data_IF_439011204213
#
_entry.id   IF_439011204213
#
_cell.length_a   1.000
_cell.length_b   1.000
_cell.length_c   1.000
_cell.angle_alpha   90.00
_cell.angle_beta   90.00
_cell.angle_gamma   90.00
#
_symmetry.space_group_name_H-M   'P 1'
#
loop_
_entity.id
_entity.type
_entity.pdbx_description
1 polymer ?
#
# COMPACT_ATOMS: atom_id res chain seq x y z
N UNK A 1 -2.36 12.83 4.31
CA UNK A 1 -2.34 13.24 2.93
C UNK A 1 -0.38 12.94 2.47
N UNK A 2 -0.27 13.27 1.41
CA UNK A 2 1.65 13.47 1.06
C UNK A 2 1.66 14.11 -0.41
N UNK A 3 2.21 14.94 -0.77
CA UNK A 3 2.38 15.10 -2.37
C UNK A 3 3.91 15.32 -2.30
N UNK A 4 4.50 14.94 -3.65
CA UNK A 4 5.65 15.39 -4.60
C UNK A 4 5.33 15.42 -5.80
N UNK A 5 6.26 16.07 -6.69
CA UNK A 5 6.68 16.41 -8.12
C UNK A 5 7.67 15.24 -8.79
N UNK A 6 6.83 15.10 -9.63
CA UNK A 6 7.17 13.98 -10.61
C UNK A 6 7.41 14.21 -12.09
N UNK A 7 8.74 13.87 -12.85
CA UNK A 7 9.29 14.52 -13.71
C UNK A 7 8.60 13.95 -15.13
N UNK A 8 7.35 13.49 -15.14
CA UNK A 8 6.39 13.89 -16.32
C UNK A 8 5.41 14.71 -16.79
N UNK A 9 4.68 14.89 -17.66
CA UNK A 9 3.15 15.46 -17.67
C UNK A 9 2.39 14.46 -16.85
N UNK A 10 1.21 14.92 -16.69
CA UNK A 10 -0.09 13.79 -16.13
C UNK A 10 -0.02 12.93 -16.83
N UNK A 11 -0.53 12.91 -18.18
CA UNK A 11 -0.77 11.97 -18.65
C UNK A 11 -0.01 10.54 -18.68
N UNK A 12 1.45 10.89 -18.84
CA UNK A 12 2.56 9.72 -18.30
C UNK A 12 2.47 9.61 -17.12
N UNK A 13 2.27 10.62 -16.10
CA UNK A 13 2.51 10.06 -15.22
C UNK A 13 1.40 9.00 -14.41
N UNK A 14 0.01 9.49 -14.60
CA UNK A 14 -0.76 8.74 -14.49
C UNK A 14 -1.02 7.24 -15.42
N UNK A 15 -0.41 7.16 -16.06
CA UNK A 15 -0.32 5.65 -17.14
C UNK A 15 1.28 5.01 -16.12
N UNK A 16 1.78 5.93 -15.86
CA UNK A 16 3.08 5.22 -15.09
C UNK A 16 2.60 4.31 -13.75
N UNK A 17 1.32 5.08 -12.87
CA UNK A 17 1.09 4.88 -11.60
C UNK A 17 -0.41 3.87 -11.99
N UNK A 18 -0.97 3.75 -12.78
CA UNK A 18 -2.38 3.05 -13.35
C UNK A 18 -2.03 1.23 -13.17
N UNK A 19 -0.73 1.15 -13.73
CA UNK A 19 -0.24 -0.42 -12.99
C UNK A 19 -0.41 -0.85 -11.56
N UNK A 20 -1.28 -1.32 -11.12
CA UNK A 20 -1.19 -1.45 -9.54
C UNK A 20 -0.21 -2.64 -9.08
N UNK A 21 0.23 -3.33 -9.94
CA UNK A 21 1.25 -4.33 -10.12
C UNK A 21 2.53 -3.84 -9.70
N UNK A 22 3.03 -2.82 -10.94
CA UNK A 22 3.96 -2.23 -10.59
C UNK A 22 4.15 -1.50 -9.43
N UNK A 23 3.15 -0.26 -8.76
CA UNK A 23 2.81 0.42 -7.79
C UNK A 23 3.31 -0.77 -6.53
N UNK A 24 2.69 -1.48 -6.35
CA UNK A 24 2.88 -2.39 -5.77
C UNK A 24 3.96 -3.00 -5.24
N UNK A 25 5.11 -2.83 -6.28
CA UNK A 25 6.50 -2.99 -5.97
C UNK A 25 7.36 -2.10 -5.70
N UNK A 26 6.75 -0.85 -5.60
CA UNK A 26 7.50 0.03 -4.83
C UNK A 26 6.99 0.09 -3.61
N UNK A 27 6.31 0.02 -2.74
CA UNK A 27 5.62 -0.51 -1.32
C UNK A 27 6.89 -0.84 -0.67
N UNK A 28 7.51 -0.51 0.31
CA UNK A 28 8.53 -0.98 1.18
C UNK A 28 7.74 -1.74 2.19
N UNK A 29 7.95 -3.21 2.60
CA UNK A 29 7.17 -4.61 3.18
C UNK A 29 5.98 -5.08 2.61
N UNK A 30 5.59 -4.71 0.99
CA UNK A 30 4.80 -5.08 0.06
C UNK A 30 5.11 -5.86 -0.44
N UNK A 31 5.26 -7.12 -0.81
CA UNK A 31 4.83 -7.92 -1.58
C UNK A 31 3.22 -8.42 -3.08
N UNK A 32 3.56 -8.44 -4.09
CA UNK A 32 2.35 -8.45 -4.68
C UNK A 32 2.04 -10.29 -4.50
N UNK A 33 1.10 -11.05 -3.86
CA UNK A 33 0.97 -12.32 -3.81
C UNK A 33 0.27 -12.56 -5.02
N UNK A 34 -0.91 -12.14 -5.67
CA UNK A 34 -1.77 -12.84 -6.97
C UNK A 34 -1.86 -11.67 -7.37
N UNK A 35 -2.20 -12.22 -8.67
CA UNK A 35 -3.11 -10.55 -10.11
C UNK A 35 -4.39 -11.74 -10.20
N UNK A 36 -5.36 -11.03 -10.37
CA UNK A 36 -6.81 -11.75 -10.74
C UNK A 36 -6.69 -11.24 -11.92
N UNK A 37 -6.95 -9.60 -12.33
CA UNK A 37 -7.03 -8.64 -12.99
C UNK A 37 -6.03 -7.57 -13.75
N UNK A 38 -6.05 -7.28 -14.64
CA UNK A 38 -5.35 -5.87 -14.64
C UNK A 38 -4.98 -5.03 -13.63
N UNK A 39 -6.32 -4.77 -13.16
CA UNK A 39 -6.46 -3.78 -11.89
C UNK A 39 -7.09 -4.88 -10.44
N UNK A 40 -6.88 -5.75 -10.43
CA UNK A 40 -7.55 -6.48 -9.14
C UNK A 40 -6.36 -7.38 -9.02
N UNK A 41 -5.48 -7.16 -7.75
CA UNK A 41 -4.51 -7.98 -6.63
C UNK A 41 -4.45 -7.80 -5.60
N UNK A 42 -4.07 -9.20 -5.08
CA UNK A 42 -3.92 -9.72 -3.49
C UNK A 42 -2.55 -8.97 -3.33
N UNK A 43 -2.00 -8.26 -2.16
CA UNK A 43 -0.84 -7.67 -1.90
C UNK A 43 -0.91 -8.81 -0.23
N UNK A 44 0.26 -8.79 0.44
CA UNK A 44 1.15 -8.79 1.42
C UNK A 44 1.66 -8.06 2.47
N UNK A 45 1.29 -7.18 2.94
CA UNK A 45 2.34 -6.39 4.16
C UNK A 45 2.80 -7.45 5.30
N UNK A 46 4.14 -7.33 5.17
CA UNK A 46 4.73 -8.07 6.11
C UNK A 46 5.76 -7.58 6.68
N UNK A 47 6.03 -7.54 8.21
CA UNK A 47 6.78 -7.11 8.91
C UNK A 47 7.49 -7.50 10.26
N UNK A 48 8.58 -7.43 10.78
CA UNK A 48 9.07 -7.87 11.94
C UNK A 48 9.17 -6.64 12.97
N UNK A 49 8.54 -6.88 13.91
CA UNK A 49 8.21 -5.78 14.85
C UNK A 49 8.42 -6.14 16.68
N UNK A 50 9.26 -5.59 17.58
CA UNK A 50 9.75 -5.57 18.24
C UNK A 50 10.75 -6.56 18.33
N UNK A 51 11.25 -6.75 17.38
CA UNK A 51 12.73 -7.62 17.29
C UNK A 51 12.38 -9.17 17.29
N UNK A 52 10.96 -9.20 16.97
CA UNK A 52 10.74 -11.40 17.30
C UNK A 52 9.37 -11.35 16.58
N UNK A 53 8.53 -9.97 16.42
CA UNK A 53 6.64 -10.44 16.28
C UNK A 53 6.47 -10.49 14.48
N UNK A 54 6.22 -11.34 14.01
CA UNK A 54 5.88 -11.23 12.47
C UNK A 54 4.76 -10.62 12.52
N UNK A 55 3.81 -9.57 11.44
CA UNK A 55 2.46 -9.21 11.26
C UNK A 55 2.47 -9.43 9.64
N UNK A 56 1.51 -10.16 9.32
CA UNK A 56 1.34 -10.44 7.91
C UNK A 56 -0.34 -10.43 7.60
N UNK A 57 -0.13 -8.78 7.01
CA UNK A 57 -1.61 -8.33 6.29
C UNK A 57 -2.11 -8.30 5.22
N UNK A 58 -3.07 -9.34 4.67
CA UNK A 58 -3.38 -9.67 3.42
C UNK A 58 -4.21 -8.49 2.80
N UNK A 59 -4.21 -7.68 1.87
CA UNK A 59 -5.78 -7.05 1.12
C UNK A 59 -5.71 -7.82 0.10
N UNK A 60 -7.28 -7.56 -0.78
CA UNK A 60 -7.49 -7.58 -1.80
C UNK A 60 -8.02 -6.21 -2.48
N UNK A 61 -7.39 -6.15 -3.42
CA UNK A 61 -7.68 -4.26 -3.84
C UNK A 61 -7.78 -4.52 -5.22
N UNK A 62 -8.53 -3.05 -5.67
CA UNK A 62 -8.94 -3.03 -7.02
C UNK A 62 -8.45 -1.42 -7.00
N UNK A 63 -7.77 -1.18 -8.38
CA UNK A 63 -7.67 0.22 -8.98
C UNK A 63 -8.54 0.73 -10.16
N UNK A 64 -9.48 2.11 -10.07
CA UNK A 64 -9.22 2.50 -10.67
C UNK A 64 -8.75 4.17 -11.47
N UNK A 65 -9.01 4.73 -12.63
CA UNK A 65 -8.73 5.41 -13.15
C UNK A 65 -9.86 6.82 -13.91
N UNK A 66 -9.79 7.50 -13.47
CA UNK A 66 -10.45 8.71 -14.07
C UNK A 66 -9.70 9.44 -14.89
N UNK A 67 -9.56 9.30 -16.30
CA UNK A 67 -8.69 10.16 -16.87
C UNK A 67 -9.07 11.67 -17.30
N UNK A 68 -10.25 11.44 -17.43
CA UNK A 68 -10.56 13.31 -16.93
C UNK A 68 -10.10 14.18 -15.65
N UNK A 69 -10.78 13.57 -14.65
CA UNK A 69 -10.25 14.44 -14.00
C UNK A 69 -8.46 13.82 -13.16
N UNK A 70 -7.87 13.15 -14.04
CA UNK A 70 -6.65 12.94 -13.59
C UNK A 70 -6.46 12.32 -12.10
N UNK A 71 -6.97 11.42 -11.60
CA UNK A 71 -7.34 10.85 -10.52
C UNK A 71 -7.10 9.04 -10.58
N UNK A 72 -6.69 8.79 -9.73
CA UNK A 72 -6.08 7.18 -9.56
C UNK A 72 -6.86 6.85 -8.40
N UNK A 73 -7.79 6.00 -8.18
CA UNK A 73 -8.06 5.63 -6.66
C UNK A 73 -7.81 3.74 -6.49
N UNK A 74 -6.85 3.32 -5.52
CA UNK A 74 -6.75 1.78 -5.02
C UNK A 74 -8.09 1.56 -3.87
N UNK A 75 -8.51 0.88 -3.77
CA UNK A 75 -9.70 0.11 -2.97
C UNK A 75 -9.93 -1.08 -2.78
N UNK A 76 -9.78 -1.13 -1.28
CA UNK A 76 -10.34 -2.92 -0.90
C UNK A 76 -11.55 -3.35 -1.39
N UNK A 77 -11.57 -4.41 -2.24
CA UNK A 77 -12.46 -5.26 -2.69
C UNK A 77 -12.90 -7.14 -1.84
N UNK A 78 -13.44 -7.56 -1.84
CA UNK A 78 -14.38 -8.53 -2.25
C UNK A 78 -14.04 -9.57 -3.37
N UNK A 79 -12.80 -10.09 -3.43
CA UNK A 79 -12.30 -10.70 -5.09
C UNK A 79 -13.26 -12.49 -4.64
N UNK A 80 -14.13 -12.40 -5.29
CA UNK A 80 -14.63 -14.14 -5.12
C UNK A 80 -14.02 -15.20 -5.28
N UNK A 81 -13.40 -14.93 -6.15
CA UNK A 81 -12.47 -16.44 -6.61
C UNK A 81 -11.37 -16.67 -5.62
N UNK A 82 -11.12 -15.29 -4.93
CA UNK A 82 -9.73 -15.43 -3.98
C UNK A 82 -10.16 -16.34 -3.09
N UNK A 83 -8.94 -17.27 -2.48
CA UNK A 83 -9.03 -18.12 -1.27
C UNK A 83 -9.39 -16.77 0.11
N UNK A 84 -10.11 -17.43 0.45
CA UNK A 84 -10.22 -16.94 1.87
C UNK A 84 -9.07 -16.43 3.03
N UNK A 85 -8.62 -15.87 3.26
CA UNK A 85 -7.91 -14.97 4.24
C UNK A 85 -8.12 -16.01 6.01
N UNK A 86 -7.30 -16.80 6.22
CA UNK A 86 -7.84 -17.15 7.64
C UNK A 86 -7.02 -16.40 8.44
N UNK A 87 -7.36 -16.17 9.54
CA UNK A 87 -6.85 -15.29 10.43
C UNK A 87 -6.04 -16.59 11.43
N UNK A 88 -4.97 -16.03 11.86
CA UNK A 88 -4.00 -16.81 12.56
C UNK A 88 -3.05 -15.85 13.97
N UNK A 89 -2.92 -16.25 15.09
CA UNK A 89 -2.38 -15.40 15.72
C UNK A 89 -1.10 -16.80 16.70
N UNK A 90 -0.45 -16.67 16.99
CA UNK A 90 0.76 -17.06 17.89
C UNK A 90 1.47 -16.33 18.96
N UNK A 91 2.47 -16.92 19.49
CA UNK A 91 3.48 -15.74 20.47
C UNK A 91 3.98 -14.61 19.59
N UNK A 92 4.36 -15.03 18.43
CA UNK A 92 5.62 -14.60 17.65
C UNK A 92 5.18 -14.19 16.04
N UNK A 93 3.86 -14.53 16.05
CA UNK A 93 2.83 -14.01 14.62
C UNK A 93 1.81 -13.44 14.57
N UNK A 94 1.08 -12.94 13.89
CA UNK A 94 -0.24 -12.77 13.56
C UNK A 94 -0.64 -12.34 12.11
N UNK A 95 -1.44 -12.90 11.51
CA UNK A 95 -1.92 -12.98 10.14
C UNK A 95 -3.10 -12.59 10.21
N UNK A 96 -3.53 -11.37 9.63
CA UNK A 96 -5.26 -11.15 9.15
C UNK A 96 -5.42 -10.16 7.73
N UNK A 97 -6.83 -9.85 7.85
CA UNK A 97 -6.94 -9.26 6.86
C UNK A 97 -6.82 -7.79 7.18
N UNK A 98 -6.43 -6.76 5.86
CA UNK A 98 -6.62 -5.30 5.86
C UNK A 98 -7.10 -4.39 5.16
N UNK A 99 -7.84 -3.54 5.18
CA UNK A 99 -8.24 -2.60 4.38
C UNK A 99 -7.49 -1.60 3.87
N UNK A 100 -7.11 -1.64 3.11
CA UNK A 100 -5.58 -0.68 2.41
C UNK A 100 -6.45 0.69 1.19
N UNK A 101 -6.58 1.73 1.14
CA UNK A 101 -6.95 2.54 0.13
C UNK A 101 -6.20 3.16 0.09
N UNK A 102 -6.18 3.85 -1.26
CA UNK A 102 -5.07 5.03 -1.94
C UNK A 102 -6.00 6.31 -2.55
N UNK A 103 -6.18 7.22 -2.79
CA UNK A 103 -6.43 8.12 -3.69
C UNK A 103 -5.81 9.44 -3.78
N UNK A 104 -5.58 8.96 -5.44
CA UNK A 104 -4.76 9.73 -6.00
C UNK A 104 -5.19 11.14 -7.13
N UNK A 105 -4.18 12.42 -6.65
CA UNK A 105 -4.52 13.46 -7.56
C UNK A 105 -3.11 14.09 -8.34
N UNK A 106 -3.49 14.04 -9.77
CA UNK A 106 -2.52 14.57 -10.54
C UNK A 106 -2.48 15.57 -10.90
N UNK A 107 -1.95 16.68 -10.87
CA UNK A 107 -1.72 18.51 -10.99
C UNK A 107 -1.04 18.68 -12.03
N UNK A 108 -1.26 19.36 -13.29
CA UNK A 108 -0.37 19.90 -13.79
C UNK A 108 0.54 21.19 -13.79
N UNK A 109 1.84 20.64 -14.12
CA UNK A 109 2.93 21.83 -13.50
C UNK A 109 3.54 22.04 -14.69
N UNK A 110 3.15 22.10 -16.06
CA UNK A 110 3.81 21.92 -17.28
C UNK A 110 4.71 20.83 -17.44
N UNK A 111 5.95 20.11 -17.29
CA UNK A 111 6.86 19.04 -17.95
C UNK A 111 7.03 18.41 -16.54
N UNK A 112 5.93 18.64 -15.18
CA UNK A 112 5.96 17.75 -14.47
C UNK A 112 4.57 18.15 -13.79
N UNK A 113 4.34 16.83 -12.50
CA UNK A 113 3.20 16.77 -12.39
C UNK A 113 3.78 17.06 -10.72
N UNK A 114 3.02 17.74 -9.84
CA UNK A 114 2.45 17.41 -8.50
C UNK A 114 1.35 16.43 -8.03
N UNK A 115 2.07 15.55 -8.04
CA UNK A 115 1.45 13.94 -7.22
C UNK A 115 0.79 14.49 -5.56
N UNK A 116 -0.50 14.07 -5.19
CA UNK A 116 -0.97 14.58 -4.32
C UNK A 116 -1.87 12.77 -3.90
N UNK A 117 -1.37 12.38 -2.80
CA UNK A 117 -2.35 11.27 -2.97
C UNK A 117 -2.33 11.09 -0.87
N UNK A 118 -3.41 10.40 -0.63
CA UNK A 118 -3.69 9.96 0.77
C UNK A 118 -3.82 9.01 1.08
N UNK A 119 -3.53 8.09 1.68
CA UNK A 119 -3.44 6.46 2.42
C UNK A 119 -4.28 6.61 3.44
N UNK A 120 -5.28 5.27 3.22
CA UNK A 120 -6.08 4.57 4.23
C UNK A 120 -5.94 3.63 4.83
N UNK A 121 -5.36 2.93 6.29
CA UNK A 121 -5.23 2.12 6.33
C UNK A 121 -6.22 1.44 7.78
N UNK A 122 -6.57 0.39 7.46
CA UNK A 122 -7.14 -0.60 8.58
C UNK A 122 -6.67 -1.66 8.82
N UNK A 123 -6.53 -2.28 9.83
CA UNK A 123 -5.89 -3.94 9.92
C UNK A 123 -6.57 -4.50 11.11
N UNK A 124 -7.72 -5.60 11.09
CA UNK A 124 -8.19 -6.47 11.63
C UNK A 124 -7.42 -7.54 12.21
N UNK A 125 -6.41 -7.27 13.28
CA UNK A 125 -5.60 -8.79 13.68
C UNK A 125 -6.13 -8.62 15.14
N UNK A 126 -5.88 -9.93 15.43
CA UNK A 126 -6.21 -10.27 16.69
C UNK A 126 -5.52 -10.18 17.73
N UNK A 127 -5.29 -10.09 18.87
CA UNK A 127 -4.32 -9.43 20.08
C UNK A 127 -3.58 -10.38 19.97
N UNK A 128 -1.99 -10.39 19.67
CA UNK A 128 -0.87 -11.51 20.05
C UNK A 128 -1.16 -12.06 21.36
N UNK A 129 -0.75 -13.55 21.56
CA UNK A 129 -1.24 -14.28 22.84
C UNK A 129 -0.02 -13.59 23.67
N UNK A 130 1.13 -12.97 23.46
CA UNK A 130 2.06 -12.62 24.53
C UNK A 130 1.68 -11.06 25.11
N UNK A 131 0.66 -10.39 24.15
CA UNK A 131 0.12 -9.11 24.93
C UNK A 131 -1.07 -9.21 25.81
N UNK A 132 -1.58 -10.50 25.58
CA UNK A 132 -3.41 -10.76 26.38
C UNK A 132 -2.87 -10.21 27.85
N UNK A 133 -1.79 -10.68 28.58
CA UNK A 133 -1.67 -9.54 29.67
C UNK A 133 -1.48 -8.04 30.22
N UNK A 134 -1.26 -7.42 28.77
CA UNK A 134 -1.07 -5.87 29.10
C UNK A 134 -2.33 -5.39 28.59
N UNK A 135 -2.41 -4.40 29.29
CA UNK A 135 -3.58 -3.14 29.41
C UNK A 135 -4.16 -2.69 27.80
N UNK A 136 -5.39 -3.12 27.70
CA UNK A 136 -5.59 -2.91 26.22
C UNK A 136 -5.12 -1.14 25.80
N UNK A 137 -5.20 -0.06 26.78
CA UNK A 137 -4.25 0.98 26.10
C UNK A 137 -3.06 1.21 25.90
N UNK A 138 -1.95 0.18 26.73
CA UNK A 138 -0.97 0.13 26.15
C UNK A 138 -0.77 -0.25 24.86
N UNK A 139 -1.62 -1.80 24.78
CA UNK A 139 -0.99 -2.50 23.12
C UNK A 139 -1.66 -1.46 22.04
N UNK A 140 -2.85 -0.66 22.73
CA UNK A 140 -3.33 0.04 20.98
C UNK A 140 -2.05 1.24 21.08
N UNK A 141 -1.22 1.78 22.25
CA UNK A 141 -0.66 2.77 21.54
C UNK A 141 0.81 2.47 21.34
N UNK A 142 1.11 0.59 21.50
CA UNK A 142 2.60 0.72 20.82
C UNK A 142 1.64 0.22 18.70
N UNK A 143 0.52 -0.07 19.27
CA UNK A 143 0.11 -0.21 18.03
C UNK A 143 0.12 0.59 16.88
N UNK A 144 -0.57 1.64 17.48
CA UNK A 144 -0.34 3.03 16.64
C UNK A 144 0.96 3.65 16.51
N UNK A 145 1.58 3.71 17.50
CA UNK A 145 3.37 3.71 17.27
C UNK A 145 3.70 3.17 16.14
N UNK A 146 3.48 1.99 16.12
CA UNK A 146 4.41 0.98 14.89
C UNK A 146 3.55 1.65 13.52
N UNK A 147 1.85 1.69 13.72
CA UNK A 147 1.59 1.66 12.24
C UNK A 147 1.61 3.10 11.82
N UNK A 148 2.00 4.24 12.43
CA UNK A 148 2.13 5.40 12.11
C UNK A 148 3.54 5.67 11.63
N UNK A 149 4.86 5.12 12.20
CA UNK A 149 6.18 4.78 11.85
C UNK A 149 6.23 3.65 9.95
N UNK A 150 5.55 2.64 10.22
CA UNK A 150 5.02 1.90 9.06
C UNK A 150 4.45 2.85 7.90
N UNK A 151 3.34 3.49 8.09
CA UNK A 151 2.74 4.47 7.09
C UNK A 151 4.16 5.05 6.62
N UNK A 152 4.61 6.12 7.11
CA UNK A 152 5.64 6.70 6.82
C UNK A 152 6.97 6.54 6.22
N UNK A 153 7.30 5.17 6.50
CA UNK A 153 8.37 4.20 5.60
C UNK A 153 7.50 3.81 4.54
N UNK A 154 6.43 3.35 3.86
CA UNK A 154 6.04 3.25 3.17
C UNK A 154 5.94 4.50 2.13
N UNK A 155 5.45 5.39 2.89
CA UNK A 155 4.93 6.59 2.07
C UNK A 155 6.34 7.38 1.00
N UNK A 156 7.74 7.43 1.78
CA UNK A 156 8.58 8.03 1.69
C UNK A 156 9.42 7.01 0.91
N UNK A 157 9.53 5.33 1.02
CA UNK A 157 10.14 4.88 0.22
C UNK A 157 9.67 4.21 -1.52
N UNK A 158 7.99 4.39 -0.91
CA UNK A 158 7.20 4.71 -2.48
C UNK A 158 7.77 5.93 -3.23
N UNK A 159 7.84 7.03 -3.08
CA UNK A 159 7.85 8.14 -3.38
C UNK A 159 9.50 7.71 -3.89
N UNK A 160 10.32 7.50 -3.59
CA UNK A 160 11.92 7.02 -3.70
C UNK A 160 12.43 5.61 -4.69
N UNK A 161 11.63 4.99 -4.54
CA UNK A 161 11.67 3.41 -5.67
C UNK A 161 10.82 3.83 -6.73
N UNK A 162 9.69 4.64 -6.85
CA UNK A 162 8.75 4.66 -8.21
C UNK A 162 9.58 5.93 -9.13
N UNK A 163 10.25 6.95 -7.94
CA UNK A 163 10.92 7.77 -8.84
C UNK A 163 12.37 7.32 -9.28
N UNK A 164 13.27 6.07 -8.66
CA UNK A 164 14.21 5.57 -9.39
C UNK A 164 14.24 4.86 -10.65
N UNK A 165 12.69 4.51 -10.62
CA UNK A 165 12.79 3.10 -11.74
C UNK A 165 12.07 3.60 -12.30
N UNK A 166 11.10 4.97 -12.28
CA UNK A 166 10.81 5.82 -13.51
C UNK A 166 11.85 5.81 -14.81
N UNK A 167 12.98 6.24 -14.80
CA UNK A 167 13.63 6.58 -16.27
C UNK A 167 13.94 5.08 -17.27
N UNK A 168 13.86 4.31 -16.16
CA UNK A 168 14.27 2.62 -17.03
C UNK A 168 12.70 2.28 -17.60
N UNK A 169 11.49 2.52 -17.18
CA UNK A 169 9.80 2.20 -17.44
C UNK A 169 9.94 3.16 -18.77
N UNK A 170 10.21 4.80 -18.88
CA UNK A 170 9.92 5.44 -19.72
C UNK A 170 10.80 5.05 -21.21
N UNK A 171 11.93 4.54 -21.12
CA UNK A 171 12.92 4.26 -22.05
C UNK A 171 12.37 3.42 -22.74
N UNK A 172 11.43 1.86 -22.06
CA UNK A 172 10.14 1.08 -22.84
C UNK A 172 9.38 0.97 -23.23
N UNK A 173 8.44 2.72 -22.84
CA UNK A 173 7.07 2.88 -23.21
C UNK A 173 7.36 3.92 -24.27
N UNK A 174 8.26 4.27 -24.89
CA UNK A 174 8.23 5.80 -25.88
C UNK A 174 8.64 4.39 -27.29
#
# INVERSE_FOLDING_TARGET
TRAFVFPAIPETALIYYSDISRVAAFLPHISLVHTYAPNQIRMLYETVELGAYTIQIYSDLESSVDWDAKQLKVYPIKIETAAPIQPETSLRHTKGSGLFAIETQFFDLGPQTRIEYTIRLKAELERPLGMRLMPKRVVNRIAQSITDGRVREIADGFIKESMDAFPAWEATYQ
#
